data_IF_138883128171
#
_entry.id   IF_138883128171
#
_cell.length_a   1.000
_cell.length_b   1.000
_cell.length_c   1.000
_cell.angle_alpha   90.00
_cell.angle_beta   90.00
_cell.angle_gamma   90.00
#
_symmetry.space_group_name_H-M   'P 1'
#
loop_
_entity.id
_entity.type
_entity.pdbx_description
1 polymer ?
#
# COMPACT_ATOMS: atom_id res chain seq x y z
N UNK A 1 -30.47 12.37 -22.28
CA UNK A 1 -30.33 10.94 -23.07
C UNK A 1 -31.62 10.45 -23.48
N UNK A 2 -32.30 9.81 -23.08
CA UNK A 2 -33.61 9.45 -22.90
C UNK A 2 -34.82 10.13 -23.90
N UNK A 3 -34.18 11.81 -23.79
CA UNK A 3 -35.32 12.43 -24.87
C UNK A 3 -35.06 12.30 -26.14
N UNK A 4 -33.30 12.00 -26.79
CA UNK A 4 -33.09 12.04 -27.61
C UNK A 4 -33.37 10.74 -28.21
N UNK A 5 -32.94 9.25 -27.46
CA UNK A 5 -34.00 8.48 -27.94
C UNK A 5 -34.94 8.59 -28.23
N UNK A 6 -36.23 9.04 -27.81
CA UNK A 6 -37.77 9.16 -27.90
C UNK A 6 -37.89 9.66 -29.13
N UNK A 7 -37.05 10.89 -29.19
CA UNK A 7 -37.30 11.91 -30.56
C UNK A 7 -36.53 11.32 -31.64
N UNK A 8 -35.61 10.84 -31.51
CA UNK A 8 -34.40 9.70 -32.77
C UNK A 8 -35.38 9.24 -33.55
N UNK A 9 -36.29 8.46 -32.94
CA UNK A 9 -37.37 7.47 -33.87
C UNK A 9 -38.32 7.89 -34.79
N UNK A 10 -38.58 9.45 -34.50
CA UNK A 10 -39.97 9.84 -35.43
C UNK A 10 -38.91 10.86 -36.07
N UNK A 11 -38.01 11.18 -35.99
CA UNK A 11 -37.00 12.74 -36.86
C UNK A 11 -35.90 12.33 -37.38
N UNK A 12 -35.24 11.20 -36.65
CA UNK A 12 -33.99 10.54 -36.90
C UNK A 12 -33.28 11.09 -35.63
N UNK A 13 -31.74 10.99 -35.89
CA UNK A 13 -31.04 10.85 -34.95
C UNK A 13 -30.11 12.42 -34.52
N UNK A 14 -29.74 12.79 -35.91
CA UNK A 14 -28.99 14.45 -36.20
C UNK A 14 -30.26 15.36 -35.81
N UNK A 15 -31.42 15.21 -36.46
CA UNK A 15 -32.42 16.00 -36.12
C UNK A 15 -32.69 16.36 -34.71
N UNK A 16 -32.99 14.79 -33.79
CA UNK A 16 -33.15 14.74 -32.30
C UNK A 16 -32.12 15.52 -31.74
N UNK A 17 -30.45 15.20 -32.10
CA UNK A 17 -29.16 15.50 -31.52
C UNK A 17 -29.32 16.94 -31.81
N UNK A 18 -29.49 17.40 -32.69
CA UNK A 18 -29.52 19.09 -33.08
C UNK A 18 -30.64 20.31 -32.06
N UNK A 19 -31.70 19.71 -31.89
CA UNK A 19 -32.78 20.00 -31.15
C UNK A 19 -33.08 20.19 -29.91
N UNK A 20 -32.06 19.04 -29.29
CA UNK A 20 -31.84 19.00 -27.72
C UNK A 20 -30.58 19.39 -27.53
N UNK A 21 -29.64 19.47 -28.45
CA UNK A 21 -28.03 20.26 -27.71
C UNK A 21 -26.89 18.98 -27.31
N UNK A 22 -26.91 17.74 -27.95
CA UNK A 22 -26.34 16.62 -27.88
C UNK A 22 -25.84 16.64 -28.80
N UNK A 23 -24.27 16.44 -28.75
CA UNK A 23 -23.50 15.92 -29.55
C UNK A 23 -24.03 14.52 -30.51
N UNK A 24 -23.73 14.39 -31.71
CA UNK A 24 -24.44 12.88 -32.15
C UNK A 24 -23.06 12.11 -31.76
N UNK A 25 -21.89 12.11 -31.42
CA UNK A 25 -20.96 11.54 -30.48
C UNK A 25 -21.58 10.73 -29.40
N UNK A 26 -21.50 11.47 -28.62
CA UNK A 26 -22.53 11.13 -27.14
C UNK A 26 -23.30 10.68 -27.30
N UNK A 27 -24.44 10.46 -28.39
CA UNK A 27 -25.34 9.24 -28.53
C UNK A 27 -25.13 8.25 -28.66
N UNK A 28 -23.74 8.05 -29.83
CA UNK A 28 -23.38 6.81 -30.65
C UNK A 28 -22.35 5.97 -29.14
N UNK A 29 -22.28 6.98 -28.56
CA UNK A 29 -20.96 6.61 -27.16
C UNK A 29 -21.76 5.77 -26.17
N UNK A 30 -22.98 6.43 -25.82
CA UNK A 30 -24.05 6.17 -24.62
C UNK A 30 -25.02 5.01 -25.15
N UNK A 31 -25.02 4.80 -26.77
CA UNK A 31 -26.06 3.96 -27.07
C UNK A 31 -26.40 2.51 -26.59
N UNK A 32 -24.90 2.15 -26.30
CA UNK A 32 -25.21 0.39 -26.02
C UNK A 32 -25.58 0.38 -24.17
N UNK A 33 -25.48 1.46 -24.02
CA UNK A 33 -25.74 1.45 -22.17
C UNK A 33 -27.20 1.27 -22.10
N UNK A 34 -28.07 1.82 -23.25
CA UNK A 34 -29.72 2.23 -22.92
C UNK A 34 -30.25 0.96 -24.05
N UNK A 35 -29.62 0.24 -24.30
CA UNK A 35 -30.22 -1.26 -25.58
C UNK A 35 -30.39 -2.68 -24.85
N UNK A 36 -31.37 -3.22 -24.98
CA UNK A 36 -31.58 -4.79 -24.55
C UNK A 36 -29.93 -5.38 -25.21
N UNK A 37 -29.12 -5.72 -23.66
CA UNK A 37 -28.26 -6.79 -24.33
C UNK A 37 -28.42 -7.61 -24.93
N UNK A 38 -28.52 -7.86 -26.27
CA UNK A 38 -28.78 -9.46 -27.31
C UNK A 38 -27.58 -9.91 -26.66
N UNK A 39 -27.52 -11.62 -26.36
CA UNK A 39 -26.68 -12.15 -26.41
C UNK A 39 -25.42 -12.02 -27.37
N UNK A 40 -24.46 -11.43 -27.32
CA UNK A 40 -23.51 -11.74 -28.42
C UNK A 40 -23.68 -13.12 -28.62
N UNK A 41 -23.94 -13.13 -30.02
CA UNK A 41 -23.56 -14.51 -30.64
C UNK A 41 -21.89 -14.56 -30.32
N UNK A 42 -21.11 -15.84 -30.15
CA UNK A 42 -19.68 -16.20 -30.09
C UNK A 42 -19.31 -15.43 -31.26
N UNK A 43 -18.13 -14.59 -31.26
CA UNK A 43 -17.60 -13.95 -32.79
C UNK A 43 -17.45 -15.73 -33.60
N UNK A 44 -17.63 -15.84 -34.68
CA UNK A 44 -17.42 -17.09 -35.45
C UNK A 44 -16.46 -16.61 -36.32
N UNK A 45 -15.12 -17.12 -35.50
CA UNK A 45 -13.72 -17.29 -36.19
C UNK A 45 -13.52 -17.52 -37.12
N UNK A 46 -13.64 -16.57 -37.77
CA UNK A 46 -13.15 -16.83 -39.69
C UNK A 46 -12.24 -16.77 -39.74
N UNK A 47 -11.16 -18.12 -39.79
CA UNK A 47 -9.65 -18.65 -40.09
C UNK A 47 -9.22 -17.51 -40.96
N UNK A 48 -9.01 -16.28 -40.64
CA UNK A 48 -7.89 -15.38 -41.76
C UNK A 48 -7.11 -16.46 -42.71
N UNK A 49 -6.89 -16.41 -44.20
CA UNK A 49 -6.13 -16.98 -44.74
C UNK A 49 -4.78 -16.55 -44.64
N UNK A 50 -4.06 -17.99 -44.52
CA UNK A 50 -2.44 -17.94 -44.12
C UNK A 50 -1.97 -16.93 -45.51
N UNK A 51 -1.33 -15.70 -45.00
CA UNK A 51 -0.57 -15.25 -45.79
C UNK A 51 0.61 -15.62 -46.68
N UNK A 52 0.72 -15.24 -47.59
CA UNK A 52 1.43 -15.86 -48.90
C UNK A 52 2.88 -15.93 -48.56
N UNK A 53 3.14 -14.75 -47.40
CA UNK A 53 4.73 -14.86 -46.95
C UNK A 53 4.52 -15.69 -45.64
N UNK A 54 3.75 -16.15 -45.14
CA UNK A 54 3.98 -16.55 -43.95
C UNK A 54 4.86 -18.18 -43.95
N UNK A 55 5.86 -18.51 -43.28
CA UNK A 55 6.42 -19.32 -43.17
C UNK A 55 5.16 -20.99 -43.10
N UNK A 56 6.05 -21.89 -43.73
CA UNK A 56 5.27 -23.43 -43.88
C UNK A 56 5.42 -24.03 -42.40
N UNK A 57 4.69 -24.67 -42.33
CA UNK A 57 5.03 -26.07 -40.92
C UNK A 57 6.33 -26.44 -40.46
N UNK A 58 6.64 -26.55 -41.88
CA UNK A 58 8.01 -27.60 -41.79
C UNK A 58 9.12 -26.00 -41.84
N UNK A 59 9.43 -25.68 -42.34
CA UNK A 59 10.01 -24.55 -42.48
C UNK A 59 10.01 -23.59 -40.54
N UNK A 60 8.78 -23.79 -40.47
CA UNK A 60 8.68 -23.51 -38.59
C UNK A 60 9.15 -23.97 -37.64
N UNK A 61 8.98 -25.53 -37.89
CA UNK A 61 9.74 -26.46 -37.12
C UNK A 61 11.56 -26.43 -37.34
N UNK A 62 11.96 -25.83 -38.43
CA UNK A 62 13.26 -25.89 -38.77
C UNK A 62 13.85 -24.78 -38.29
N UNK A 63 13.34 -23.33 -38.02
CA UNK A 63 13.01 -22.29 -37.37
C UNK A 63 13.55 -22.95 -35.28
N UNK A 64 12.45 -23.16 -35.23
CA UNK A 64 12.33 -23.87 -33.86
C UNK A 64 13.66 -25.41 -33.26
N UNK A 65 14.18 -26.18 -33.94
CA UNK A 65 14.85 -26.78 -33.97
C UNK A 65 16.45 -25.59 -34.02
N UNK A 66 16.28 -25.20 -34.89
CA UNK A 66 17.57 -24.08 -34.68
C UNK A 66 18.09 -23.32 -33.51
N UNK A 67 16.74 -22.71 -32.59
CA UNK A 67 16.75 -21.53 -31.64
C UNK A 67 17.24 -22.44 -30.37
N UNK A 68 16.63 -24.06 -30.78
CA UNK A 68 16.81 -24.91 -29.72
C UNK A 68 18.09 -26.07 -29.73
N UNK A 69 18.50 -25.64 -30.25
CA UNK A 69 19.70 -26.46 -30.67
C UNK A 69 21.04 -26.43 -29.29
N UNK A 70 21.98 -27.40 -29.25
CA UNK A 70 22.81 -27.27 -28.39
C UNK A 70 23.93 -25.55 -28.31
N UNK A 71 24.22 -25.53 -29.96
CA UNK A 71 24.77 -24.15 -30.40
C UNK A 71 24.16 -22.91 -30.07
N UNK A 72 22.93 -22.74 -30.15
CA UNK A 72 22.51 -21.42 -30.23
C UNK A 72 20.82 -21.31 -28.87
N UNK A 73 21.32 -22.59 -27.86
CA UNK A 73 20.27 -22.47 -26.42
C UNK A 73 20.33 -21.52 -26.09
N UNK A 74 21.10 -20.36 -25.70
CA UNK A 74 22.20 -19.26 -24.41
C UNK A 74 22.22 -18.42 -25.65
N UNK A 75 21.90 -18.22 -27.18
CA UNK A 75 21.86 -16.80 -27.99
C UNK A 75 20.77 -16.65 -28.31
N UNK A 76 21.06 -15.08 -28.35
CA UNK A 76 19.29 -14.30 -28.72
C UNK A 76 19.14 -14.39 -30.07
N UNK A 77 17.90 -14.32 -30.58
CA UNK A 77 17.54 -14.48 -31.84
C UNK A 77 18.10 -13.31 -32.93
N UNK A 78 18.44 -12.47 -32.09
CA UNK A 78 19.40 -11.33 -32.93
C UNK A 78 20.89 -11.76 -33.35
N UNK A 79 21.51 -12.52 -32.36
CA UNK A 79 23.00 -13.02 -32.32
C UNK A 79 23.03 -13.99 -33.59
N UNK A 80 22.16 -15.62 -33.05
CA UNK A 80 21.27 -16.61 -34.11
C UNK A 80 21.32 -15.91 -35.35
N UNK A 81 20.40 -14.98 -35.61
CA UNK A 81 20.45 -14.28 -37.36
C UNK A 81 21.96 -13.95 -38.11
N UNK A 82 22.53 -13.00 -37.10
CA UNK A 82 23.69 -12.66 -37.21
C UNK A 82 24.53 -13.83 -37.76
N UNK A 83 24.63 -14.73 -37.22
CA UNK A 83 25.58 -15.86 -36.82
C UNK A 83 25.35 -16.59 -38.38
N UNK A 84 24.15 -16.77 -38.91
CA UNK A 84 23.40 -17.45 -40.04
C UNK A 84 24.13 -16.92 -41.08
N UNK A 85 23.52 -15.92 -40.74
CA UNK A 85 23.83 -14.48 -42.36
C UNK A 85 25.29 -14.80 -42.63
N UNK A 86 26.14 -14.96 -41.80
CA UNK A 86 27.34 -14.88 -41.92
C UNK A 86 27.95 -16.14 -42.09
N UNK A 87 27.46 -17.33 -42.33
CA UNK A 87 27.65 -18.71 -42.84
C UNK A 87 26.75 -18.78 -43.46
N UNK A 88 26.45 -17.47 -44.59
CA UNK A 88 25.61 -17.66 -45.95
C UNK A 88 24.23 -18.52 -45.71
N UNK A 89 23.81 -18.28 -44.58
CA UNK A 89 22.45 -19.25 -44.64
C UNK A 89 21.15 -17.78 -43.61
N UNK A 90 20.02 -17.92 -44.34
CA UNK A 90 18.93 -16.93 -43.65
C UNK A 90 16.87 -17.83 -43.82
N UNK A 91 16.87 -18.05 -42.72
CA UNK A 91 15.84 -18.58 -41.76
C UNK A 91 14.76 -18.15 -42.32
N UNK A 92 15.04 -16.50 -41.23
CA UNK A 92 13.61 -16.09 -41.22
C UNK A 92 14.07 -14.58 -40.33
N UNK A 93 13.52 -13.58 -40.41
CA UNK A 93 13.75 -12.70 -39.60
C UNK A 93 13.84 -12.54 -38.00
N UNK A 94 15.13 -12.23 -37.08
CA UNK A 94 14.82 -12.18 -35.93
C UNK A 94 13.15 -12.17 -35.23
N UNK A 95 12.03 -10.74 -35.59
CA UNK A 95 10.90 -11.11 -35.25
C UNK A 95 9.78 -12.10 -35.38
N UNK A 96 10.23 -13.08 -36.30
CA UNK A 96 9.76 -14.40 -36.87
C UNK A 96 10.26 -15.47 -35.67
N UNK A 97 11.31 -15.42 -35.59
CA UNK A 97 12.05 -16.07 -34.56
C UNK A 97 11.85 -15.79 -33.17
N UNK A 98 11.13 -14.46 -32.59
CA UNK A 98 10.90 -14.16 -31.04
C UNK A 98 9.67 -14.64 -31.44
N UNK A 99 8.83 -14.67 -32.17
CA UNK A 99 7.15 -15.26 -32.23
C UNK A 99 7.31 -16.86 -32.10
N UNK A 100 7.94 -17.79 -32.68
CA UNK A 100 8.35 -19.03 -32.63
C UNK A 100 8.58 -18.95 -30.72
N UNK A 101 9.72 -18.38 -30.58
CA UNK A 101 9.42 -18.86 -28.80
C UNK A 101 8.55 -18.36 -28.12
N UNK A 102 7.88 -17.06 -28.80
CA UNK A 102 6.49 -16.75 -27.63
C UNK A 102 5.60 -17.74 -27.77
N UNK A 103 5.57 -18.58 -28.69
CA UNK A 103 4.56 -19.61 -28.94
C UNK A 103 4.49 -20.94 -28.21
N UNK A 104 6.29 -20.82 -27.66
CA UNK A 104 6.43 -22.18 -27.06
C UNK A 104 6.36 -21.76 -25.57
N UNK A 105 6.41 -20.25 -25.49
CA UNK A 105 6.62 -19.63 -23.92
C UNK A 105 7.87 -19.90 -23.61
N UNK A 106 8.63 -19.84 -24.70
CA UNK A 106 10.23 -19.24 -24.36
C UNK A 106 10.75 -18.08 -24.23
N UNK A 107 10.17 -17.03 -24.51
CA UNK A 107 10.54 -15.64 -24.33
C UNK A 107 10.46 -15.33 -22.67
N UNK A 108 10.18 -16.06 -22.44
CA UNK A 108 10.51 -15.54 -20.84
C UNK A 108 11.67 -15.76 -20.37
N UNK A 109 12.06 -14.94 -19.37
CA UNK A 109 13.70 -14.87 -19.05
C UNK A 109 14.30 -16.13 -18.51
N UNK A 110 15.30 -16.56 -19.19
CA UNK A 110 15.61 -18.14 -18.68
C UNK A 110 16.86 -17.90 -17.93
N UNK A 111 16.58 -17.00 -16.69
CA UNK A 111 17.31 -16.69 -15.56
C UNK A 111 16.53 -17.68 -14.40
N UNK A 112 16.92 -18.59 -14.25
CA UNK A 112 16.15 -19.22 -12.84
C UNK A 112 15.92 -17.94 -12.06
N UNK A 113 15.03 -17.15 -12.39
CA UNK A 113 14.34 -16.17 -11.40
C UNK A 113 13.25 -16.89 -10.45
N UNK A 114 14.15 -16.90 -9.02
CA UNK A 114 13.37 -17.44 -8.36
C UNK A 114 12.20 -16.70 -7.91
N UNK A 115 11.11 -17.53 -8.22
CA UNK A 115 9.46 -16.82 -8.08
C UNK A 115 9.50 -16.07 -6.92
N UNK A 116 8.93 -14.90 -6.64
CA UNK A 116 9.11 -14.61 -5.12
C UNK A 116 8.03 -14.97 -5.06
N UNK A 117 7.77 -15.54 -3.32
CA UNK A 117 7.03 -16.00 -2.85
C UNK A 117 5.86 -15.03 -2.94
N UNK A 118 4.86 -15.44 -3.46
CA UNK A 118 3.17 -14.88 -2.86
C UNK A 118 3.39 -14.25 -1.71
N UNK A 119 4.02 -12.93 -0.99
CA UNK A 119 3.29 -13.03 0.19
C UNK A 119 2.37 -12.75 0.67
N UNK A 120 1.32 -13.02 1.78
CA UNK A 120 0.42 -12.76 2.28
C UNK A 120 0.37 -11.60 3.00
N UNK A 121 -0.78 -10.71 2.63
CA UNK A 121 -1.12 -9.15 3.21
C UNK A 121 -1.06 -10.04 4.75
N UNK A 122 -0.03 -8.86 5.59
CA UNK A 122 -0.46 -8.76 7.01
C UNK A 122 -1.83 -8.73 7.53
N UNK A 123 -2.46 -8.94 7.80
CA UNK A 123 -4.13 -8.65 8.55
C UNK A 123 -3.76 -8.45 10.34
N UNK A 124 -3.69 -7.48 10.50
CA UNK A 124 -3.43 -7.11 12.25
C UNK A 124 -4.51 -6.12 13.08
N UNK A 125 -5.22 -6.50 14.12
CA UNK A 125 -6.06 -6.30 14.73
C UNK A 125 -5.80 -5.52 16.11
N UNK A 126 -6.34 -4.56 16.35
CA UNK A 126 -6.10 -3.83 17.61
C UNK A 126 -7.33 -3.38 17.99
N UNK A 127 -7.69 -3.68 19.24
CA UNK A 127 -9.28 -3.54 20.06
C UNK A 127 -9.00 -2.35 21.34
N UNK A 128 -7.66 -2.75 21.62
CA UNK A 128 -7.63 -1.60 22.72
C UNK A 128 -5.44 -2.06 22.76
N UNK A 129 -5.10 -0.34 23.44
CA UNK A 129 -4.10 0.13 23.30
C UNK A 129 -2.63 -1.67 24.44
N UNK A 130 -1.77 -1.51 23.58
CA UNK A 130 -0.62 -2.88 23.91
C UNK A 130 -1.11 -3.77 23.54
N UNK A 131 -1.80 -4.27 22.40
CA UNK A 131 -1.99 -5.29 21.89
C UNK A 131 -1.41 -5.68 20.64
N UNK A 132 -1.07 -3.99 20.05
CA UNK A 132 -0.12 -4.23 18.75
C UNK A 132 0.63 -2.59 18.70
N UNK A 133 2.07 -2.92 18.43
CA UNK A 133 2.92 -1.61 18.27
C UNK A 133 3.33 -1.79 16.55
N UNK A 134 3.79 -0.68 15.93
CA UNK A 134 4.03 -0.53 15.02
C UNK A 134 5.69 0.28 15.45
N UNK A 135 6.48 -0.77 14.67
CA UNK A 135 7.59 -0.27 14.88
C UNK A 135 8.49 0.33 13.55
N UNK A 136 8.91 1.65 13.49
CA UNK A 136 10.51 1.68 12.19
C UNK A 136 11.21 2.60 12.42
N UNK A 137 12.29 3.12 11.92
CA UNK A 137 13.50 3.49 11.86
C UNK A 137 12.81 4.96 11.08
N UNK A 138 13.23 6.09 11.19
CA UNK A 138 13.48 7.20 10.07
C UNK A 138 14.87 7.82 10.60
N UNK A 139 15.76 8.55 9.14
CA UNK A 139 16.98 9.44 9.23
C UNK A 139 16.35 10.96 9.45
N UNK A 140 16.97 11.22 10.08
CA UNK A 140 16.94 12.68 10.43
C UNK A 140 18.66 13.00 9.95
N UNK A 141 18.59 14.26 9.11
CA UNK A 141 20.03 14.82 8.24
C UNK A 141 20.78 15.55 9.72
N UNK A 142 21.81 14.80 9.69
CA UNK A 142 23.49 15.50 10.23
C UNK A 142 23.32 17.11 9.56
N UNK A 143 24.36 17.31 10.19
CA UNK A 143 25.09 18.58 9.90
C UNK A 143 25.86 19.00 8.13
N UNK A 144 26.17 17.37 8.01
CA UNK A 144 27.03 17.58 6.96
C UNK A 144 25.61 16.53 5.49
N UNK A 145 26.49 16.74 4.38
CA UNK A 145 25.66 15.94 3.34
C UNK A 145 26.54 14.59 3.65
N UNK A 146 24.88 13.55 3.35
CA UNK A 146 25.10 12.40 3.80
C UNK A 146 25.30 11.88 5.42
N UNK A 147 25.60 12.83 5.71
CA UNK A 147 25.50 12.35 7.52
C UNK A 147 23.52 12.29 8.05
N UNK A 148 23.55 11.03 8.87
CA UNK A 148 22.56 10.78 9.62
C UNK A 148 22.52 10.81 10.89
N UNK A 149 21.40 10.85 11.62
CA UNK A 149 20.85 10.41 12.84
C UNK A 149 19.68 9.55 12.75
N UNK A 150 19.52 8.44 13.81
CA UNK A 150 18.51 7.27 13.26
C UNK A 150 17.73 7.16 14.55
N UNK A 151 16.29 7.86 13.92
CA UNK A 151 15.33 8.01 14.91
C UNK A 151 14.41 6.69 15.50
N UNK A 152 14.57 5.97 16.26
CA UNK A 152 13.58 4.78 16.85
C UNK A 152 12.74 5.27 17.47
N UNK A 153 11.27 4.47 16.56
CA UNK A 153 9.85 4.81 17.13
C UNK A 153 9.05 3.93 17.08
N UNK A 154 8.80 3.31 18.43
CA UNK A 154 7.62 2.24 18.80
C UNK A 154 6.44 2.90 19.34
N UNK A 155 5.57 2.76 18.42
CA UNK A 155 3.73 3.87 18.45
C UNK A 155 2.87 2.26 19.03
N UNK A 156 2.38 2.60 19.70
CA UNK A 156 0.82 1.87 19.87
C UNK A 156 -0.07 2.03 18.77
N UNK A 157 -0.57 1.00 18.18
CA UNK A 157 -1.36 1.08 16.85
C UNK A 157 -3.13 1.47 17.35
N UNK A 158 -3.41 1.36 18.20
CA UNK A 158 -5.03 2.06 18.81
C UNK A 158 -4.92 3.07 19.40
N UNK A 159 -4.33 3.53 20.29
CA UNK A 159 -4.07 4.73 20.34
C UNK A 159 -2.85 6.13 19.88
N UNK A 160 -2.30 5.38 19.20
CA UNK A 160 -1.71 6.37 18.12
C UNK A 160 -0.49 7.01 19.62
N UNK A 161 -0.20 6.09 20.86
CA UNK A 161 0.46 6.49 22.13
C UNK A 161 2.04 6.20 21.22
N UNK A 162 3.39 7.40 20.94
CA UNK A 162 4.47 6.66 20.66
C UNK A 162 5.23 6.21 22.43
N UNK A 163 5.21 4.75 22.64
CA UNK A 163 5.34 4.23 24.02
C UNK A 163 6.86 4.21 23.93
N UNK A 164 7.70 4.26 22.78
CA UNK A 164 9.40 4.45 23.30
C UNK A 164 9.88 5.13 21.83
N UNK A 165 11.32 5.96 22.15
CA UNK A 165 11.18 6.06 20.82
C UNK A 165 13.10 6.37 21.79
N UNK A 166 13.89 6.36 20.48
CA UNK A 166 15.14 6.67 20.86
C UNK A 166 15.99 7.51 20.15
N UNK A 167 17.12 8.50 19.90
CA UNK A 167 17.91 8.76 19.21
C UNK A 167 19.18 8.15 18.64
N UNK A 168 20.03 7.78 18.05
CA UNK A 168 21.43 6.95 17.70
C UNK A 168 22.30 7.39 16.65
N UNK A 169 23.49 7.19 16.29
CA UNK A 169 24.15 7.85 15.54
C UNK A 169 23.99 6.50 14.49
N UNK A 170 23.81 5.56 14.57
CA UNK A 170 24.14 4.16 13.31
C UNK A 170 22.28 3.68 13.87
N UNK A 171 22.33 2.61 12.77
CA UNK A 171 21.23 1.76 13.06
C UNK A 171 22.04 0.65 14.07
N UNK A 172 21.30 -0.08 14.49
CA UNK A 172 22.26 -1.17 15.19
C UNK A 172 21.18 -2.21 15.98
N UNK A 173 21.32 -3.85 15.53
CA UNK A 173 20.47 -4.99 16.03
C UNK A 173 20.22 -4.77 17.87
N UNK A 174 21.29 -4.44 18.92
CA UNK A 174 21.45 -4.08 20.18
C UNK A 174 20.59 -2.91 20.90
N UNK A 175 20.72 -1.77 19.61
CA UNK A 175 19.52 -0.77 19.89
C UNK A 175 18.25 -0.66 19.98
N UNK A 176 18.45 -1.75 19.27
CA UNK A 176 16.47 -1.95 18.97
C UNK A 176 16.16 -3.12 19.89
N UNK A 177 17.04 -4.23 19.92
CA UNK A 177 16.73 -5.11 21.22
C UNK A 177 16.37 -4.31 22.85
N UNK A 178 17.55 -3.48 22.69
CA UNK A 178 17.30 -2.42 24.11
C UNK A 178 16.34 -1.61 24.51
N UNK A 179 15.53 -1.07 23.41
CA UNK A 179 14.67 -0.22 23.33
C UNK A 179 12.87 -1.15 23.01
N UNK A 180 12.66 -2.09 22.70
CA UNK A 180 11.96 -2.95 23.09
C UNK A 180 11.87 -3.34 24.42
N UNK A 181 12.81 -4.25 24.65
CA UNK A 181 13.24 -4.54 25.98
C UNK A 181 12.46 -3.51 27.50
N UNK A 182 13.29 -2.27 27.49
CA UNK A 182 12.76 -0.86 28.20
C UNK A 182 11.54 -0.01 27.58
N UNK A 183 10.64 -0.43 27.07
CA UNK A 183 9.38 -0.03 26.36
C UNK A 183 8.75 -1.54 26.78
N UNK A 184 8.65 -2.48 26.36
CA UNK A 184 7.81 -3.51 27.22
C UNK A 184 7.88 -3.50 28.59
N UNK A 185 9.16 -3.16 29.33
CA UNK A 185 9.33 -2.94 30.58
C UNK A 185 8.22 -2.06 31.18
N UNK A 186 8.44 -0.96 30.79
CA UNK A 186 7.53 0.60 30.93
C UNK A 186 6.27 0.33 30.59
N UNK A 187 6.14 -0.24 30.11
CA UNK A 187 4.46 -0.52 29.80
C UNK A 187 3.88 -1.88 30.28
N UNK A 188 4.48 -2.07 31.26
CA UNK A 188 4.18 -3.40 31.94
C UNK A 188 3.59 -4.61 30.84
N UNK A 189 4.18 -5.30 29.72
CA UNK A 189 3.53 -5.79 28.44
C UNK A 189 3.79 -7.44 29.49
N UNK A 190 2.70 -8.04 29.83
CA UNK A 190 2.32 -9.76 29.94
C UNK A 190 2.89 -10.54 28.32
N UNK A 191 3.40 -11.95 29.11
CA UNK A 191 4.07 -12.42 28.03
C UNK A 191 2.45 -13.17 26.99
N UNK A 192 2.79 -12.75 25.16
CA UNK A 192 1.51 -13.22 24.65
C UNK A 192 0.61 -11.83 24.72
N UNK A 193 0.73 -11.05 25.17
CA UNK A 193 -0.28 -9.79 24.97
C UNK A 193 0.43 -8.87 23.47
N UNK A 194 1.00 -9.44 23.58
CA UNK A 194 1.62 -7.94 22.18
C UNK A 194 1.90 -8.91 20.95
N UNK A 195 1.70 -7.99 19.60
CA UNK A 195 2.11 -8.00 18.74
C UNK A 195 2.97 -6.85 18.25
N UNK A 196 3.90 -7.01 17.70
CA UNK A 196 4.90 -6.16 16.84
C UNK A 196 4.94 -6.08 15.59
N UNK A 197 4.63 -5.40 14.72
CA UNK A 197 4.74 -5.13 13.53
C UNK A 197 5.53 -4.02 12.71
N UNK A 198 6.56 -4.34 11.98
CA UNK A 198 8.06 -3.87 11.78
C UNK A 198 7.89 -3.73 10.10
N UNK A 199 8.40 -3.04 9.30
CA UNK A 199 9.07 -3.16 8.24
C UNK A 199 10.74 -4.02 8.42
N UNK A 200 10.77 -4.43 7.53
CA UNK A 200 11.63 -5.53 6.57
C UNK A 200 12.97 -5.01 6.87
N UNK A 201 13.42 -3.67 8.02
CA UNK A 201 14.78 -3.46 7.88
C UNK A 201 15.52 -4.37 8.85
N UNK A 202 16.83 -4.40 8.59
CA UNK A 202 18.01 -5.32 9.07
C UNK A 202 18.24 -5.18 10.54
N UNK A 203 17.59 -4.43 11.33
CA UNK A 203 17.94 -4.50 12.47
C UNK A 203 16.39 -5.33 13.00
N UNK A 204 15.54 -4.98 12.68
CA UNK A 204 14.34 -5.71 12.79
C UNK A 204 14.39 -7.85 12.97
N UNK A 205 15.22 -7.46 11.82
CA UNK A 205 15.40 -8.91 10.70
C UNK A 205 16.82 -9.84 11.29
N UNK A 206 17.51 -9.09 12.62
CA UNK A 206 18.43 -9.19 13.20
C UNK A 206 18.11 -10.83 14.30
N UNK A 207 19.03 -11.67 14.40
CA UNK A 207 18.88 -12.58 15.31
C UNK A 207 18.93 -12.40 16.85
N UNK A 208 19.20 -11.43 17.06
CA UNK A 208 19.30 -10.95 18.98
C UNK A 208 17.87 -10.15 19.12
N UNK A 209 16.98 -9.60 18.17
CA UNK A 209 15.54 -9.14 18.07
C UNK A 209 15.16 -9.91 18.35
N UNK A 210 14.86 -10.85 17.57
CA UNK A 210 13.98 -12.22 17.31
C UNK A 210 14.51 -13.02 18.41
N UNK A 211 15.14 -13.20 19.24
CA UNK A 211 15.04 -14.35 20.71
C UNK A 211 14.53 -13.39 21.58
N UNK A 212 15.13 -12.22 21.88
CA UNK A 212 13.95 -11.17 22.64
C UNK A 212 12.58 -11.23 22.26
N UNK A 213 11.99 -11.07 21.46
CA UNK A 213 10.81 -10.90 20.85
C UNK A 213 10.14 -12.72 21.33
N UNK A 214 10.96 -13.47 21.32
CA UNK A 214 10.21 -14.65 21.79
C UNK A 214 10.61 -15.09 23.02
N UNK A 215 11.61 -14.86 23.95
CA UNK A 215 11.34 -14.79 25.42
C UNK A 215 10.55 -13.94 26.18
N UNK A 216 10.16 -12.76 25.11
CA UNK A 216 8.92 -12.16 25.50
C UNK A 216 7.53 -12.72 25.23
N UNK A 217 7.86 -13.76 24.75
CA UNK A 217 6.15 -14.25 23.54
C UNK A 217 5.65 -13.09 23.09
N UNK A 218 6.34 -12.01 22.43
CA UNK A 218 5.84 -10.89 21.48
C UNK A 218 5.88 -11.68 20.34
N UNK A 219 4.45 -11.58 19.57
CA UNK A 219 4.63 -12.02 18.23
C UNK A 219 5.13 -10.86 17.32
N UNK A 220 6.09 -11.62 16.57
CA UNK A 220 6.34 -10.57 15.43
C UNK A 220 6.11 -10.67 13.97
N UNK A 221 6.04 -9.48 13.53
CA UNK A 221 4.96 -9.60 11.84
C UNK A 221 5.84 -8.58 10.81
N UNK A 222 5.72 -8.55 10.15
CA UNK A 222 6.62 -8.04 9.17
C UNK A 222 5.87 -7.65 7.31
N UNK A 223 5.97 -6.17 6.98
CA UNK A 223 5.60 -5.79 6.03
C UNK A 223 5.71 -6.77 4.85
N UNK A 224 5.09 -6.62 3.66
CA UNK A 224 5.44 -7.37 2.73
C UNK A 224 6.96 -6.79 2.11
N UNK A 225 7.90 -7.04 1.15
CA UNK A 225 8.77 -6.47 0.33
C UNK A 225 8.48 -5.43 -0.51
N UNK A 226 8.99 -4.12 -0.35
CA UNK A 226 9.05 -3.06 -1.25
C UNK A 226 7.44 -2.78 -1.02
N UNK A 227 6.66 -2.91 -0.32
CA UNK A 227 5.52 -2.16 0.35
C UNK A 227 5.29 -1.68 1.17
N UNK A 228 5.06 -0.55 0.88
CA UNK A 228 5.04 1.45 1.98
C UNK A 228 3.58 0.88 2.96
N UNK A 229 2.75 0.93 2.15
CA UNK A 229 1.28 0.82 3.14
C UNK A 229 1.05 -0.38 4.20
N UNK A 230 2.27 -0.96 4.39
CA UNK A 230 2.15 -1.92 5.32
C UNK A 230 2.26 -1.32 6.82
N UNK A 231 2.82 -0.28 6.99
CA UNK A 231 3.15 0.23 8.05
C UNK A 231 2.68 1.25 7.96
N UNK A 232 1.44 1.85 8.02
CA UNK A 232 0.43 3.33 7.52
C UNK A 232 0.98 4.25 8.97
N UNK A 233 0.68 3.02 10.08
CA UNK A 233 0.96 4.36 11.14
C UNK A 233 2.02 4.93 11.82
N UNK A 234 3.62 4.15 11.75
CA UNK A 234 4.39 4.97 11.55
C UNK A 234 4.99 5.75 10.63
N UNK A 235 4.50 5.43 9.66
CA UNK A 235 4.78 6.04 8.13
C UNK A 235 3.74 7.84 8.42
N UNK A 236 2.65 7.64 9.25
CA UNK A 236 1.81 9.17 9.43
C UNK A 236 2.58 9.93 10.40
N UNK A 237 3.05 9.06 11.98
CA UNK A 237 3.45 9.80 12.67
C UNK A 237 4.60 10.32 12.13
N UNK A 238 5.49 9.98 11.42
CA UNK A 238 7.21 10.73 10.74
C UNK A 238 6.42 11.56 9.98
N UNK A 239 5.48 12.03 9.12
CA UNK A 239 5.16 12.98 8.77
C UNK A 239 4.87 14.08 9.13
N UNK A 240 3.82 13.47 10.17
CA UNK A 240 3.53 14.40 11.02
C UNK A 240 4.83 15.23 12.10
N UNK A 241 5.59 14.48 12.44
CA UNK A 241 7.03 15.01 12.88
C UNK A 241 7.45 15.84 12.04
N UNK A 242 8.16 15.18 10.89
CA UNK A 242 8.69 16.09 9.36
C UNK A 242 7.93 17.51 8.83
N UNK A 243 6.35 17.37 9.01
CA UNK A 243 6.01 18.59 8.31
C UNK A 243 5.63 20.03 9.73
N UNK A 244 6.13 19.49 10.63
CA UNK A 244 5.71 20.44 11.79
C UNK A 244 7.19 22.34 11.37
N UNK A 245 6.50 22.88 11.32
CA UNK A 245 7.19 24.42 11.38
C UNK A 245 8.52 24.41 11.96
N UNK A 246 8.92 23.79 13.14
CA UNK A 246 9.56 23.50 13.97
C UNK A 246 10.93 22.50 13.62
N UNK A 247 10.54 21.48 12.58
CA UNK A 247 11.21 20.84 12.00
C UNK A 247 12.76 21.22 11.13
N UNK A 248 13.86 20.96 11.78
CA UNK A 248 15.06 21.60 11.09
C UNK A 248 14.86 20.59 9.82
N UNK A 249 15.66 22.00 8.38
CA UNK A 249 16.26 20.68 7.50
C UNK A 249 17.28 19.84 7.85
N UNK A 250 18.34 20.62 8.63
CA UNK A 250 19.30 19.99 9.36
C UNK A 250 19.46 20.09 11.01
N UNK A 251 20.42 19.03 11.52
CA UNK A 251 20.60 19.03 12.91
C UNK A 251 22.38 18.87 13.23
N UNK A 252 23.06 20.08 14.34
CA UNK A 252 24.07 20.22 14.10
C UNK A 252 24.48 19.32 14.60
N UNK A 253 23.95 18.17 15.60
CA UNK A 253 24.31 17.60 16.38
C UNK A 253 23.37 16.26 16.58
N UNK A 254 23.63 15.46 17.92
CA UNK A 254 22.83 14.14 18.23
C UNK A 254 22.09 14.69 19.08
N UNK A 255 22.97 15.82 19.65
CA UNK A 255 21.71 16.43 21.00
C UNK A 255 21.01 17.05 20.55
N UNK A 256 20.82 18.27 19.44
CA UNK A 256 19.89 18.54 19.10
C UNK A 256 18.87 17.82 18.70
N UNK A 257 18.88 16.75 17.63
CA UNK A 257 18.28 15.87 17.36
C UNK A 257 17.23 14.72 18.34
N UNK A 258 17.99 14.78 19.47
CA UNK A 258 17.57 14.24 20.74
C UNK A 258 16.64 15.60 21.67
N UNK A 259 17.10 16.77 21.51
CA UNK A 259 16.46 17.69 22.23
C UNK A 259 15.21 18.04 21.34
N UNK A 260 15.23 18.26 20.41
CA UNK A 260 13.46 18.02 19.58
C UNK A 260 12.85 17.19 20.16
N UNK A 261 13.43 15.65 20.07
CA UNK A 261 12.55 14.60 20.22
C UNK A 261 12.02 14.54 21.41
N UNK A 262 13.00 15.10 22.52
CA UNK A 262 12.41 15.46 23.97
C UNK A 262 11.24 16.66 24.23
N UNK A 263 11.33 17.47 23.01
CA UNK A 263 9.97 18.26 23.10
C UNK A 263 8.57 17.82 22.15
N UNK A 264 9.21 17.09 21.25
CA UNK A 264 8.21 16.77 19.98
C UNK A 264 7.04 15.61 20.80
N UNK A 265 7.76 14.44 21.25
CA UNK A 265 7.25 13.32 22.01
C UNK A 265 6.14 13.65 23.06
N UNK A 266 6.20 14.34 23.87
CA UNK A 266 5.37 14.94 24.85
C UNK A 266 4.23 15.69 24.20
N UNK A 267 4.68 15.99 23.41
CA UNK A 267 3.41 17.35 22.49
C UNK A 267 2.84 16.32 21.72
N UNK A 268 3.51 15.40 20.92
CA UNK A 268 2.50 14.28 19.63
C UNK A 268 1.87 13.67 21.28
N UNK A 269 1.90 12.98 21.53
CA UNK A 269 1.31 12.11 22.47
C UNK A 269 -0.14 13.15 23.74
N UNK A 270 0.48 14.24 23.95
CA UNK A 270 -0.44 14.81 25.19
C UNK A 270 -1.48 16.05 24.59
N UNK A 271 -0.81 16.71 23.32
CA UNK A 271 -1.60 17.88 22.70
C UNK A 271 -2.37 17.42 21.36
N UNK A 272 -1.08 16.67 20.21
CA UNK A 272 -2.03 16.64 19.33
C UNK A 272 -3.22 15.73 19.26
N UNK A 273 -3.83 16.25 18.57
CA UNK A 273 -5.14 15.58 18.01
C UNK A 273 -5.64 14.98 16.70
N UNK A 274 -5.72 13.61 17.03
CA UNK A 274 -5.61 12.00 16.08
C UNK A 274 -7.42 12.28 15.11
N UNK A 275 -7.59 12.90 14.18
CA UNK A 275 -8.80 11.82 13.61
C UNK A 275 -9.01 11.15 13.93
N UNK A 276 -8.44 10.17 13.39
CA UNK A 276 -8.95 8.26 13.68
C UNK A 276 -8.72 7.54 15.15
N UNK A 277 -8.45 8.62 16.12
CA UNK A 277 -9.43 8.05 17.29
C UNK A 277 -10.43 9.50 18.24
N UNK A 278 -10.81 9.75 17.10
CA UNK A 278 -12.18 10.61 17.75
C UNK A 278 -11.88 12.49 18.45
N UNK A 279 -10.58 12.96 17.81
CA UNK A 279 -10.06 13.75 17.51
C UNK A 279 -9.29 14.24 18.88
N UNK A 280 -8.95 12.93 19.27
CA UNK A 280 -8.34 12.60 20.78
C UNK A 280 -6.85 12.88 20.82
N UNK A 281 -6.42 12.90 21.93
CA UNK A 281 -4.62 13.15 22.65
C UNK A 281 -4.49 11.34 22.51
N UNK A 282 -3.24 10.88 22.01
CA UNK A 282 -2.93 9.10 21.91
C UNK A 282 -2.96 9.04 23.58
N UNK A 283 -2.36 10.40 24.17
CA UNK A 283 -2.63 9.94 25.94
C UNK A 283 -3.87 9.44 26.67
N UNK A 284 -4.95 10.53 26.31
CA UNK A 284 -6.30 10.30 26.11
C UNK A 284 -6.67 8.38 26.44
N UNK A 285 -6.09 8.39 25.21
CA UNK A 285 -7.08 6.43 24.19
C UNK A 285 -6.11 5.90 25.32
N UNK A 286 -4.74 6.09 25.38
CA UNK A 286 -3.50 5.09 25.84
C UNK A 286 -4.34 4.81 27.22
N UNK A 287 -4.31 5.93 28.33
CA UNK A 287 -4.67 5.69 29.72
C UNK A 287 -5.95 5.61 29.69
N UNK A 288 -6.64 5.64 28.91
CA UNK A 288 -8.50 4.59 29.21
C UNK A 288 -8.85 6.19 29.42
N UNK A 289 -8.80 7.42 29.27
CA UNK A 289 -9.71 8.63 29.59
C UNK A 289 -10.51 9.08 28.54
N UNK A 290 -10.44 8.35 27.26
CA UNK A 290 -11.18 8.34 26.32
C UNK A 290 -12.90 8.39 26.22
N UNK A 291 -13.46 7.79 27.00
CA UNK A 291 -14.61 7.55 27.70
C UNK A 291 -15.53 8.90 28.65
N UNK A 292 -14.74 9.31 29.39
CA UNK A 292 -14.90 10.71 30.33
C UNK A 292 -14.55 11.82 29.16
N UNK A 293 -13.75 11.96 28.41
CA UNK A 293 -13.42 13.04 27.61
C UNK A 293 -14.64 12.72 26.71
N UNK A 294 -15.31 12.18 26.15
CA UNK A 294 -16.24 11.68 25.16
C UNK A 294 -17.45 12.58 25.85
N UNK A 295 -18.09 11.82 27.07
CA UNK A 295 -18.92 12.31 28.24
C UNK A 295 -18.86 13.63 28.44
N UNK A 296 -17.92 14.30 28.93
CA UNK A 296 -17.62 15.78 29.08
C UNK A 296 -18.00 16.70 27.36
N UNK A 297 -17.45 16.18 26.14
CA UNK A 297 -17.56 16.65 24.85
C UNK A 297 -19.22 16.80 24.51
N UNK A 298 -20.04 15.81 24.96
CA UNK A 298 -21.10 15.45 24.73
C UNK A 298 -22.06 16.49 25.93
N UNK A 299 -21.74 16.65 27.00
CA UNK A 299 -22.15 18.28 27.77
C UNK A 299 -22.38 19.27 27.29
N UNK A 300 -21.29 19.15 26.79
CA UNK A 300 -20.89 21.06 25.96
C UNK A 300 -21.67 20.66 24.68
N UNK A 301 -21.89 19.71 23.90
CA UNK A 301 -22.58 20.07 23.22
C UNK A 301 -23.81 20.14 22.91
N UNK A 302 -24.63 18.94 24.10
CA UNK A 302 -25.69 19.30 24.81
C UNK A 302 -26.09 20.68 25.54
N UNK A 303 -25.61 21.36 26.12
CA UNK A 303 -25.93 22.74 26.52
C UNK A 303 -25.89 23.65 24.84
N UNK A 304 -24.72 23.78 24.02
CA UNK A 304 -25.24 24.11 22.85
C UNK A 304 -26.31 24.58 21.87
N UNK A 305 -26.68 23.04 22.06
CA UNK A 305 -27.82 22.27 21.14
C UNK A 305 -29.39 22.98 22.17
N UNK A 306 -29.36 23.04 23.73
CA UNK A 306 -30.01 23.56 24.65
C UNK A 306 -30.42 25.02 23.69
N UNK A 307 -29.14 25.80 23.96
CA UNK A 307 -29.00 27.21 24.02
C UNK A 307 -29.14 27.88 22.31
N UNK A 308 -28.96 26.92 21.45
CA UNK A 308 -29.04 27.07 19.91
C UNK A 308 -29.36 26.12 19.26
N UNK A 309 -30.33 25.60 19.13
CA UNK A 309 -31.12 24.40 18.75
C UNK A 309 -31.25 24.60 16.76
N UNK A 310 -31.62 26.03 16.63
CA UNK A 310 -32.13 26.55 14.89
C UNK A 310 -30.44 26.54 14.64
N UNK A 311 -28.87 26.32 15.26
CA UNK A 311 -27.74 25.99 14.73
C UNK A 311 -27.31 24.51 14.40
N UNK A 312 -28.29 23.60 14.27
CA UNK A 312 -28.52 21.97 14.12
C UNK A 312 -29.40 21.72 13.38
N UNK A 313 -29.41 21.99 12.16
CA UNK A 313 -30.50 21.82 11.05
C UNK A 313 -30.41 20.13 11.12
N UNK A 314 -29.22 19.31 11.11
CA UNK A 314 -30.04 17.61 10.89
C UNK A 314 -30.54 16.99 12.34
N UNK A 315 -29.82 17.40 13.61
CA UNK A 315 -29.89 16.35 14.21
C UNK A 315 -29.11 17.03 15.60
N UNK A 316 -29.29 16.24 16.76
CA UNK A 316 -28.49 16.80 17.95
C UNK A 316 -27.02 16.60 17.61
N UNK A 317 -25.93 17.56 18.17
CA UNK A 317 -24.62 17.27 17.66
C UNK A 317 -24.17 15.62 18.55
N UNK A 318 -23.33 15.34 18.08
CA UNK A 318 -22.44 13.95 19.23
C UNK A 318 -20.80 14.54 18.76
N UNK A 319 -20.14 14.04 19.88
CA UNK A 319 -18.71 14.48 19.92
C UNK A 319 -18.29 12.79 18.74
N UNK A 320 -17.16 13.33 17.68
CA UNK A 320 -16.20 11.97 17.09
C UNK A 320 -15.91 10.92 18.35
N UNK A 321 -16.54 9.20 17.81
CA UNK A 321 -16.10 8.14 18.39
C UNK A 321 -14.82 7.66 18.26
N UNK A 322 -14.63 7.05 19.18
CA UNK A 322 -13.63 6.21 19.02
C UNK A 322 -13.34 4.86 18.47
N UNK A 323 -12.36 4.89 17.68
CA UNK A 323 -13.04 3.42 16.56
C UNK A 323 -12.61 2.48 18.27
N UNK A 324 -14.08 0.96 17.66
CA UNK A 324 -14.06 -0.06 18.13
C UNK A 324 -12.65 -0.94 18.00
N UNK A 325 -12.05 -0.82 16.73
CA UNK A 325 -11.19 -2.03 16.11
C UNK A 325 -10.25 -1.18 15.03
N UNK A 326 -9.14 -1.38 15.22
CA UNK A 326 -8.22 -0.93 14.26
C UNK A 326 -7.32 -1.52 13.93
N UNK A 327 -7.15 -1.75 12.15
CA UNK A 327 -6.21 -2.68 11.30
C UNK A 327 -5.30 -2.04 10.83
N UNK A 328 -4.20 -3.12 10.87
CA UNK A 328 -3.37 -3.11 9.93
C UNK A 328 -4.06 -3.96 8.59
N UNK A 329 -4.04 -2.92 7.62
CA UNK A 329 -4.79 -3.98 5.72
C UNK A 329 -5.81 -4.98 6.59
N UNK A 330 -6.92 -3.88 6.73
CA UNK A 330 -8.30 -4.74 7.08
C UNK A 330 -8.62 -5.40 5.78
N UNK A 331 -9.05 -6.91 6.15
CA UNK A 331 -9.42 -8.01 5.06
C UNK A 331 -10.75 -7.36 4.65
N UNK A 332 -11.08 -7.53 3.28
CA UNK A 332 -12.12 -7.06 2.35
C UNK A 332 -13.40 -7.61 3.47
N UNK A 333 -14.41 -7.17 2.96
CA UNK A 333 -15.70 -7.57 3.71
C UNK A 333 -16.12 -9.29 3.05
N UNK A 334 -16.71 -10.47 3.75
CA UNK A 334 -16.90 -11.25 3.14
C UNK A 334 -17.94 -11.14 3.41
N UNK A 335 -18.63 -11.07 2.10
CA UNK A 335 -20.62 -11.43 2.23
C UNK A 335 -21.75 -12.48 2.80
N UNK A 336 -20.73 -12.92 3.75
CA UNK A 336 -21.30 -13.48 4.97
C UNK A 336 -21.79 -12.95 6.12
N UNK A 337 -21.85 -12.22 6.62
CA UNK A 337 -22.10 -11.42 7.56
C UNK A 337 -23.75 -10.57 7.59
N UNK A 338 -24.34 -11.06 6.48
CA UNK A 338 -25.61 -10.56 6.67
C UNK A 338 -26.80 -12.19 6.71
N UNK A 339 -26.59 -12.52 7.92
CA UNK A 339 -27.86 -13.03 8.67
C UNK A 339 -28.27 -13.02 10.13
#
# INVERSE_FOLDING_TARGET
>A
MDAVLQLSSTVGVESACDVLGVARASYYRQRPLFGPKLPASPPVSIARPTPARALSPDERESVRAMLNSERFQDCSPAAINATLLDEGQYLCSTRTMYRVLEEDGATRERRDQLVHPQYQKPELLATAPNQLWSWDITKLRGPAKWTYFYLYVILDVFSRYVVGWMVAPRESAELAKKLIEETCEKQNIQPGQLGLHADRGSAMRSKPVALLLADLSVTKTHSRPYTSNDNPYSESQFRTMKYRPEFPDRFGCIQDSRAFCQTFFPWYNDDHRHSGIGMMSPTMVHHGAALAVRENRQLVLDAAYRDHPERFVRRPPTPPQLPKEVWINKPPYSDDDTH
#
